data_IF_138678292313
#
_entry.id   IF_138678292313
#
_cell.length_a   1.000
_cell.length_b   1.000
_cell.length_c   1.000
_cell.angle_alpha   90.00
_cell.angle_beta   90.00
_cell.angle_gamma   90.00
#
_symmetry.space_group_name_H-M   'P 1'
#
loop_
_entity.id
_entity.type
_entity.pdbx_description
1 polymer ?
#
# COMPACT_ATOMS: atom_id res chain seq x y z
N UNK A 1 -12.07 -22.19 30.58
CA UNK A 1 -10.88 -22.72 29.07
C UNK A 1 -12.05 -22.51 28.05
N UNK A 2 -12.09 -21.55 27.85
CA UNK A 2 -11.13 -20.53 26.92
C UNK A 2 -11.97 -21.05 25.71
N UNK A 3 -13.38 -20.85 25.40
CA UNK A 3 -13.40 -20.61 23.61
C UNK A 3 -13.62 -19.20 23.19
N UNK A 4 -12.42 -18.69 22.96
CA UNK A 4 -12.10 -17.64 21.80
C UNK A 4 -12.92 -17.66 20.69
N UNK A 5 -13.94 -17.26 21.04
CA UNK A 5 -14.63 -16.51 19.47
C UNK A 5 -13.75 -15.67 18.68
N UNK A 6 -13.27 -16.47 17.83
CA UNK A 6 -12.05 -16.04 16.07
C UNK A 6 -13.34 -15.56 15.92
N UNK A 7 -13.39 -14.08 16.21
CA UNK A 7 -14.14 -12.94 15.99
C UNK A 7 -12.81 -12.45 14.43
N UNK A 8 -13.64 -13.59 13.38
CA UNK A 8 -13.12 -13.48 12.47
C UNK A 8 -13.75 -12.34 11.59
N UNK A 9 -13.72 -11.47 11.77
CA UNK A 9 -13.85 -10.25 11.14
C UNK A 9 -13.27 -10.39 9.38
N UNK A 10 -13.95 -11.18 8.60
CA UNK A 10 -13.65 -11.01 7.17
C UNK A 10 -14.72 -10.73 6.46
N UNK A 11 -14.41 -9.45 6.85
CA UNK A 11 -15.23 -8.30 6.30
C UNK A 11 -14.51 -7.34 5.42
N UNK A 12 -14.34 -7.77 4.42
CA UNK A 12 -13.54 -6.78 3.11
C UNK A 12 -14.13 -6.04 2.92
N UNK A 13 -15.60 -5.31 2.95
CA UNK A 13 -16.60 -4.35 3.01
C UNK A 13 -16.52 -3.61 4.60
N UNK A 14 -15.71 -3.98 5.28
CA UNK A 14 -15.69 -3.26 6.99
C UNK A 14 -15.10 -2.20 6.75
N UNK A 15 -15.43 -1.28 7.29
CA UNK A 15 -14.82 0.39 7.38
C UNK A 15 -12.93 0.27 8.09
N UNK A 16 -12.37 -0.66 8.51
CA UNK A 16 -11.54 -1.12 9.33
C UNK A 16 -10.88 -1.35 7.70
N UNK A 17 -11.02 -2.48 6.83
CA UNK A 17 -10.52 -2.81 5.73
C UNK A 17 -10.59 -1.24 4.05
N UNK A 18 -11.33 -0.60 4.47
CA UNK A 18 -11.11 0.52 3.69
C UNK A 18 -10.16 1.68 4.46
N UNK A 19 -10.12 1.75 5.56
CA UNK A 19 -9.15 2.70 6.02
C UNK A 19 -7.39 2.09 6.19
N UNK A 20 -7.38 0.85 6.54
CA UNK A 20 -6.02 0.10 6.14
C UNK A 20 -5.65 0.43 4.26
N UNK A 21 -6.18 -0.14 3.40
CA UNK A 21 -6.24 0.20 1.81
C UNK A 21 -6.10 1.30 1.42
N UNK A 22 -6.31 2.44 2.46
CA UNK A 22 -6.56 3.44 1.84
C UNK A 22 -4.77 4.40 2.83
N UNK A 23 -4.85 4.29 4.00
CA UNK A 23 -3.14 4.61 4.35
C UNK A 23 -2.62 3.21 3.55
N UNK A 24 -2.44 2.26 2.93
CA UNK A 24 -1.22 1.65 1.92
C UNK A 24 -1.16 2.31 0.91
N UNK A 25 -2.52 2.55 0.26
CA UNK A 25 -2.44 3.23 -0.84
C UNK A 25 -1.56 4.59 -0.67
N UNK A 26 -1.69 5.49 0.34
CA UNK A 26 -1.12 6.92 0.70
C UNK A 26 0.54 6.03 0.99
N UNK A 27 0.38 5.37 1.47
CA UNK A 27 2.14 4.92 1.95
C UNK A 27 2.99 4.65 1.16
N UNK A 28 2.39 4.03 -0.18
CA UNK A 28 2.93 3.35 -1.35
C UNK A 28 3.12 4.66 -2.13
N UNK A 29 2.31 5.55 -2.36
CA UNK A 29 2.33 6.72 -3.41
C UNK A 29 3.30 7.65 -2.64
N UNK A 30 3.57 7.70 -1.33
CA UNK A 30 4.97 8.64 -0.64
C UNK A 30 6.42 7.73 -0.80
N UNK A 31 6.31 6.61 -0.36
CA UNK A 31 7.28 5.74 0.02
C UNK A 31 7.86 5.17 -1.26
N UNK A 32 6.89 4.72 -2.50
CA UNK A 32 7.23 4.16 -3.79
C UNK A 32 8.16 4.88 -4.28
N UNK A 33 8.58 6.41 -4.88
CA UNK A 33 9.09 6.89 -5.36
C UNK A 33 10.49 7.90 -4.33
N UNK A 34 10.15 7.79 -3.05
CA UNK A 34 10.33 8.96 -2.10
C UNK A 34 11.61 7.92 -1.19
N UNK A 35 10.87 6.98 -0.68
CA UNK A 35 12.08 6.30 0.36
C UNK A 35 12.49 4.59 -0.16
N UNK A 36 11.97 4.09 -1.09
CA UNK A 36 12.61 3.00 -1.99
C UNK A 36 13.67 3.39 -2.86
N UNK A 37 14.12 4.20 -3.41
CA UNK A 37 15.29 4.47 -4.24
C UNK A 37 16.18 4.94 -2.93
N UNK A 38 15.78 5.53 -1.95
CA UNK A 38 16.65 6.36 -0.69
C UNK A 38 17.53 5.16 -0.13
N UNK A 39 16.64 3.92 0.02
CA UNK A 39 16.85 2.78 0.63
C UNK A 39 17.74 2.05 -0.31
N UNK A 40 17.55 1.56 -1.39
CA UNK A 40 18.39 0.93 -2.20
C UNK A 40 19.64 1.51 -2.50
N UNK A 41 19.80 2.97 -2.89
CA UNK A 41 20.91 3.44 -3.12
C UNK A 41 22.29 3.27 -1.72
N UNK A 42 21.20 3.00 -0.33
CA UNK A 42 22.07 2.54 0.32
C UNK A 42 23.02 1.30 0.49
N UNK A 43 21.89 0.54 -0.29
CA UNK A 43 22.68 -0.92 -0.41
C UNK A 43 23.67 -0.79 -1.74
N UNK A 44 24.13 0.01 -2.29
CA UNK A 44 24.83 0.38 -3.64
C UNK A 44 24.28 -0.34 -4.81
N UNK A 45 22.92 -0.30 -5.15
CA UNK A 45 22.25 -0.86 -6.25
C UNK A 45 22.46 0.69 -7.18
N UNK A 46 22.33 0.25 -8.32
CA UNK A 46 22.18 1.36 -9.85
C UNK A 46 21.07 2.02 -9.16
N UNK A 47 21.30 3.84 -9.48
CA UNK A 47 20.39 4.43 -9.20
C UNK A 47 19.01 4.56 -9.73
N UNK A 48 19.61 3.74 -11.08
CA UNK A 48 18.35 3.74 -12.37
C UNK A 48 17.51 2.35 -11.77
N UNK A 49 17.93 1.77 -11.31
CA UNK A 49 17.61 0.16 -10.43
C UNK A 49 16.43 0.74 -9.13
N UNK A 50 16.89 1.35 -8.58
CA UNK A 50 16.43 1.73 -7.24
C UNK A 50 15.26 2.96 -7.80
N UNK A 51 15.59 3.61 -8.90
CA UNK A 51 14.16 4.78 -9.14
C UNK A 51 13.36 3.87 -10.11
N UNK A 52 13.54 3.10 -10.67
CA UNK A 52 12.60 1.96 -11.80
C UNK A 52 12.16 1.45 -10.42
N UNK A 53 12.28 0.73 -9.38
CA UNK A 53 11.85 0.07 -8.46
C UNK A 53 10.95 0.84 -7.61
N UNK A 54 11.11 2.41 -7.16
CA UNK A 54 10.70 2.99 -6.53
C UNK A 54 9.14 3.90 -7.32
N UNK A 55 9.49 3.90 -8.70
CA UNK A 55 8.43 4.28 -9.75
C UNK A 55 7.70 3.27 -9.92
N UNK A 56 7.57 1.92 -9.72
CA UNK A 56 7.04 0.49 -10.01
C UNK A 56 5.72 0.50 -8.77
N UNK A 57 6.46 1.02 -7.39
CA UNK A 57 5.24 0.72 -6.30
C UNK A 57 4.85 2.08 -6.28
N UNK A 58 5.35 3.19 -7.25
CA UNK A 58 4.20 4.51 -7.53
C UNK A 58 2.82 3.95 -7.75
N UNK A 59 3.31 3.63 -9.26
CA UNK A 59 2.22 3.16 -9.95
C UNK A 59 1.20 1.79 -9.91
N UNK A 60 1.81 0.80 -8.33
CA UNK A 60 0.93 -0.19 -7.73
C UNK A 60 0.10 1.04 -6.89
N UNK A 61 0.64 1.94 -6.50
CA UNK A 61 0.00 2.94 -5.72
C UNK A 61 -0.99 3.49 -5.82
N UNK A 62 -0.90 3.93 -7.32
CA UNK A 62 -1.82 4.72 -8.33
C UNK A 62 -2.90 3.87 -8.86
N UNK A 63 -2.96 2.45 -9.25
CA UNK A 63 -3.90 1.41 -9.41
C UNK A 63 -4.57 1.25 -8.19
N UNK A 64 -4.05 0.80 -6.97
CA UNK A 64 -4.66 0.96 -5.83
C UNK A 64 -6.03 2.13 -5.64
N UNK A 65 -5.38 3.64 -5.99
CA UNK A 65 -6.23 4.52 -5.78
C UNK A 65 -6.87 4.27 -6.13
N UNK A 66 -6.86 4.59 -7.76
CA UNK A 66 -8.29 3.82 -8.97
C UNK A 66 -9.07 2.90 -8.40
N UNK A 67 -8.80 1.62 -7.73
CA UNK A 67 -9.48 0.89 -7.47
C UNK A 67 -10.14 1.36 -5.97
N UNK A 68 -9.81 1.90 -5.29
CA UNK A 68 -10.44 2.22 -3.94
C UNK A 68 -11.57 3.56 -4.56
N UNK A 69 -11.35 4.26 -5.65
CA UNK A 69 -12.40 5.30 -5.96
C UNK A 69 -13.26 4.70 -6.65
N UNK A 70 -12.71 3.42 -7.34
CA UNK A 70 -13.69 3.20 -8.25
C UNK A 70 -15.03 2.18 -7.60
N UNK A 71 -14.25 1.51 -6.38
CA UNK A 71 -15.17 0.77 -5.81
C UNK A 71 -15.99 1.25 -4.87
N UNK A 72 -16.06 2.88 -4.86
CA UNK A 72 -16.63 3.65 -3.85
C UNK A 72 -15.93 3.35 -2.39
N UNK A 73 -15.28 3.05 -2.16
CA UNK A 73 -14.40 2.57 -0.75
C UNK A 73 -14.20 3.90 -0.16
N UNK A 74 -14.26 4.96 -0.60
CA UNK A 74 -14.03 6.56 -0.41
C UNK A 74 -14.91 7.08 -0.79
N UNK A 75 -15.90 7.05 -0.37
CA UNK A 75 -17.40 8.32 -0.22
C UNK A 75 -17.88 9.13 0.60
#
# INVERSE_FOLDING_TARGET
MTQTENLQVSGMDSKFSKIALTLLTVLLLFLGPTYVPYLLTSVGLEYFASIGLGFAFFVVGLVMLVYLIRKKVIT
#
